data_IF_998555854027
#
_entry.id   IF_998555854027
#
_cell.length_a   1.000
_cell.length_b   1.000
_cell.length_c   1.000
_cell.angle_alpha   90.00
_cell.angle_beta   90.00
_cell.angle_gamma   90.00
#
_symmetry.space_group_name_H-M   'P 1'
#
loop_
_entity.id
_entity.type
_entity.pdbx_description
1 polymer ?
#
# COMPACT_ATOMS: atom_id res chain seq x y z
N UNK A 1 -2.87 28.30 -19.89
CA UNK A 1 -2.29 27.79 -18.33
C UNK A 1 -1.90 26.18 -18.33
N UNK A 2 -0.89 25.16 -18.31
CA UNK A 2 -1.07 24.05 -18.59
C UNK A 2 -1.30 23.82 -17.08
N UNK A 3 -2.34 22.78 -16.91
CA UNK A 3 -2.52 21.92 -15.56
C UNK A 3 -1.44 20.71 -15.31
N UNK A 4 -1.03 21.30 -14.82
CA UNK A 4 0.37 20.24 -13.99
C UNK A 4 -0.57 18.86 -13.48
N UNK A 5 -1.45 19.04 -12.66
CA UNK A 5 -2.41 17.67 -12.27
C UNK A 5 -2.87 16.59 -13.31
N UNK A 6 -3.20 17.36 -14.57
CA UNK A 6 -3.81 16.82 -15.65
C UNK A 6 -2.74 16.03 -16.28
N UNK A 7 -1.42 16.50 -15.92
CA UNK A 7 -0.04 16.08 -16.51
C UNK A 7 -0.11 14.40 -15.55
N UNK A 8 0.32 14.67 -14.35
CA UNK A 8 0.26 13.77 -13.63
C UNK A 8 -1.01 12.30 -13.94
N UNK A 9 -2.16 12.76 -13.62
CA UNK A 9 -3.21 11.90 -14.11
C UNK A 9 -2.99 11.02 -15.35
N UNK A 10 -1.95 11.76 -16.23
CA UNK A 10 -1.82 11.07 -18.06
C UNK A 10 -0.75 10.17 -17.52
N UNK A 11 0.41 10.81 -16.87
CA UNK A 11 1.55 9.52 -16.34
C UNK A 11 1.29 8.62 -15.42
N UNK A 12 0.28 8.56 -14.74
CA UNK A 12 -0.15 7.41 -13.55
C UNK A 12 -1.18 6.64 -14.68
N UNK A 13 -1.71 7.12 -15.37
CA UNK A 13 -2.47 6.51 -16.23
C UNK A 13 -1.63 5.41 -17.22
N UNK A 14 -0.35 5.67 -18.08
CA UNK A 14 0.45 5.24 -18.52
C UNK A 14 1.37 4.54 -17.86
N UNK A 15 1.90 4.69 -16.76
CA UNK A 15 2.46 3.99 -15.42
C UNK A 15 1.92 2.71 -15.18
N UNK A 16 0.58 2.66 -14.96
CA UNK A 16 -0.59 1.12 -14.97
C UNK A 16 -0.09 0.39 -16.53
N UNK A 17 0.12 0.99 -17.80
CA UNK A 17 0.30 -0.19 -18.77
C UNK A 17 1.51 -0.81 -18.75
N UNK A 18 2.57 -0.89 -17.75
CA UNK A 18 3.59 -1.39 -17.68
C UNK A 18 3.62 -2.51 -16.79
N UNK A 19 4.06 -3.88 -16.86
CA UNK A 19 3.82 -5.19 -16.96
C UNK A 19 4.43 -5.48 -14.99
N UNK A 20 5.23 -4.80 -15.19
CA UNK A 20 6.39 -4.30 -13.93
C UNK A 20 6.41 -3.36 -13.54
N UNK A 21 6.06 -3.13 -11.81
CA UNK A 21 5.73 -2.12 -10.84
C UNK A 21 7.04 -1.48 -10.28
N UNK A 22 8.58 -2.06 -10.84
CA UNK A 22 9.48 -1.78 -10.72
C UNK A 22 9.88 -0.63 -11.68
N UNK A 23 9.36 -1.09 -12.90
CA UNK A 23 9.68 -0.37 -13.98
C UNK A 23 8.72 1.34 -14.27
N UNK A 24 7.04 0.81 -13.64
CA UNK A 24 6.10 1.84 -13.42
C UNK A 24 6.43 2.73 -12.46
N UNK A 25 7.36 2.38 -11.13
CA UNK A 25 7.61 3.08 -9.89
C UNK A 25 8.95 4.11 -10.59
N UNK A 26 10.00 3.62 -11.54
CA UNK A 26 10.74 4.83 -12.03
C UNK A 26 10.57 5.55 -12.94
N UNK A 27 9.59 4.91 -13.86
CA UNK A 27 9.22 6.09 -14.81
C UNK A 27 8.56 7.38 -13.91
N UNK A 28 7.47 6.99 -12.96
CA UNK A 28 6.81 8.39 -11.83
C UNK A 28 8.10 8.95 -11.69
N UNK A 29 8.95 8.36 -11.08
CA UNK A 29 10.17 8.90 -10.30
C UNK A 29 10.71 9.97 -11.31
N UNK A 30 11.32 9.28 -12.84
CA UNK A 30 11.72 10.70 -13.83
C UNK A 30 10.91 11.45 -14.19
N UNK A 31 9.24 11.28 -13.80
CA UNK A 31 8.51 12.53 -13.84
C UNK A 31 8.15 13.40 -13.35
N UNK A 32 8.42 12.98 -11.67
CA UNK A 32 8.90 14.03 -10.74
C UNK A 32 9.58 15.17 -10.65
N UNK A 33 10.67 14.03 -11.16
CA UNK A 33 12.08 15.41 -11.48
C UNK A 33 11.80 16.51 -12.60
N UNK A 34 11.30 15.67 -13.54
CA UNK A 34 10.52 16.76 -14.65
C UNK A 34 9.59 17.64 -14.19
N UNK A 35 9.12 17.59 -13.14
CA UNK A 35 8.32 18.90 -12.64
C UNK A 35 9.18 19.49 -11.70
N UNK A 36 9.68 18.86 -10.72
CA UNK A 36 10.66 19.92 -10.16
C UNK A 36 11.35 20.79 -10.84
N UNK A 37 12.34 20.01 -12.27
CA UNK A 37 13.02 20.37 -12.99
C UNK A 37 11.76 22.10 -13.72
N UNK A 38 10.86 22.22 -13.74
CA UNK A 38 10.12 22.89 -14.47
C UNK A 38 9.79 24.34 -13.00
N UNK A 39 9.99 24.30 -11.88
CA UNK A 39 9.75 24.99 -10.86
C UNK A 39 8.86 26.06 -10.93
N UNK A 40 7.28 25.40 -11.77
CA UNK A 40 6.08 26.45 -10.81
C UNK A 40 5.28 26.02 -9.87
N UNK A 41 4.80 27.14 -9.35
CA UNK A 41 4.00 27.52 -8.11
C UNK A 41 3.60 26.15 -7.51
N UNK A 42 2.92 25.45 -8.47
CA UNK A 42 1.65 24.30 -8.12
C UNK A 42 2.53 23.10 -8.47
N UNK A 43 3.37 22.75 -8.27
CA UNK A 43 4.09 21.56 -8.11
C UNK A 43 3.96 20.51 -7.05
N UNK A 44 3.60 21.01 -6.48
CA UNK A 44 4.06 20.33 -5.20
C UNK A 44 2.73 19.19 -5.09
N UNK A 45 1.07 19.88 -5.23
CA UNK A 45 -0.05 18.86 -5.76
C UNK A 45 -0.09 17.97 -6.51
N UNK A 46 0.98 18.18 -8.01
CA UNK A 46 1.37 16.81 -9.11
C UNK A 46 1.94 16.05 -8.39
N UNK A 47 2.82 16.43 -7.77
CA UNK A 47 4.14 15.41 -7.06
C UNK A 47 3.70 14.58 -6.01
N UNK A 48 2.78 15.25 -5.24
CA UNK A 48 2.05 14.26 -4.19
C UNK A 48 1.15 13.19 -4.82
N UNK A 49 0.27 13.46 -5.67
CA UNK A 49 -0.55 12.75 -6.56
C UNK A 49 0.06 11.52 -6.82
N UNK A 50 1.23 11.87 -7.42
CA UNK A 50 2.00 10.80 -8.43
C UNK A 50 2.83 9.72 -6.78
N UNK A 51 3.44 10.56 -5.77
CA UNK A 51 3.73 9.69 -4.53
C UNK A 51 2.81 8.84 -4.16
N UNK A 52 1.56 9.32 -4.16
CA UNK A 52 0.69 8.24 -3.43
C UNK A 52 0.15 6.99 -4.17
N UNK A 53 0.41 7.10 -5.85
CA UNK A 53 0.23 5.87 -6.49
C UNK A 53 1.77 5.07 -6.87
N UNK A 54 2.86 5.87 -6.30
CA UNK A 54 4.22 5.00 -5.78
C UNK A 54 3.66 3.97 -5.05
N UNK A 55 3.42 4.78 -3.87
CA UNK A 55 3.03 3.77 -2.42
C UNK A 55 1.96 3.00 -2.61
N UNK A 56 0.76 3.21 -3.66
CA UNK A 56 0.37 2.52 -4.02
C UNK A 56 0.87 1.11 -4.63
N UNK A 57 1.48 0.94 -5.95
CA UNK A 57 2.59 -0.24 -5.93
C UNK A 57 3.23 -0.38 -5.09
N UNK A 58 4.20 -0.01 -4.31
CA UNK A 58 4.74 -0.70 -3.40
C UNK A 58 3.62 -1.59 -2.56
N UNK A 59 2.61 -0.84 -2.28
CA UNK A 59 1.85 -2.02 -1.43
C UNK A 59 1.42 -3.26 -1.80
N UNK A 60 1.06 -3.41 -3.25
CA UNK A 60 0.88 -4.00 -4.42
C UNK A 60 2.49 -4.68 -4.07
N UNK A 61 3.61 -4.65 -4.27
CA UNK A 61 5.02 -5.63 -4.34
C UNK A 61 5.37 -6.40 -2.77
N UNK A 62 3.96 -5.46 -1.57
CA UNK A 62 4.42 -6.51 -0.44
C UNK A 62 5.21 -5.19 0.38
N UNK A 63 5.83 -3.94 -0.17
CA UNK A 63 6.72 -3.13 1.12
C UNK A 63 5.71 -2.44 1.27
N UNK A 64 5.44 -2.86 2.64
CA UNK A 64 4.18 -2.09 3.64
C UNK A 64 5.26 -1.22 4.53
N UNK A 65 6.74 -1.31 4.69
CA UNK A 65 7.56 -0.15 5.33
C UNK A 65 7.71 0.62 4.39
N UNK A 66 7.69 0.79 3.85
CA UNK A 66 8.20 2.29 2.48
C UNK A 66 7.13 2.98 2.42
N UNK A 67 6.13 1.73 2.33
CA UNK A 67 4.13 2.53 2.23
C UNK A 67 3.71 3.00 3.24
N UNK A 68 4.11 2.49 4.39
CA UNK A 68 3.77 3.74 5.38
C UNK A 68 4.93 4.96 6.00
N UNK A 69 5.96 4.40 5.17
CA UNK A 69 6.98 5.82 5.66
C UNK A 69 6.26 7.16 4.49
N UNK A 70 5.84 6.57 3.34
CA UNK A 70 5.12 7.56 2.02
C UNK A 70 4.33 8.18 2.61
N UNK A 71 2.97 7.49 3.32
CA UNK A 71 1.82 7.89 4.09
C UNK A 71 2.11 8.77 5.10
N UNK A 72 3.23 8.85 5.78
CA UNK A 72 3.15 8.75 7.32
C UNK A 72 3.88 10.93 6.72
N UNK A 73 4.94 10.91 5.60
CA UNK A 73 5.27 12.09 4.95
C UNK A 73 4.49 12.36 4.26
N UNK A 74 3.39 11.77 3.59
CA UNK A 74 2.16 12.41 3.14
C UNK A 74 1.39 13.16 3.36
N UNK A 75 1.32 12.84 5.02
CA UNK A 75 -0.08 13.17 6.22
C UNK A 75 0.47 14.87 6.23
N UNK A 76 2.05 14.86 6.76
CA UNK A 76 2.58 16.27 7.18
C UNK A 76 3.15 16.94 5.48
N UNK A 77 2.91 16.61 4.67
CA UNK A 77 2.58 17.32 3.49
C UNK A 77 1.65 17.69 3.02
N UNK A 78 0.09 17.31 3.38
CA UNK A 78 -1.13 17.28 3.24
C UNK A 78 -1.59 17.95 3.90
N UNK A 79 -1.16 18.32 5.47
CA UNK A 79 -1.24 19.11 6.60
C UNK A 79 -0.46 20.58 6.23
N UNK A 80 0.59 20.58 5.65
CA UNK A 80 1.19 21.89 5.35
C UNK A 80 -0.24 22.65 3.97
N UNK A 81 -0.77 21.85 3.27
CA UNK A 81 -1.32 23.14 2.41
C UNK A 81 -2.41 23.22 2.40
N UNK A 82 -2.68 24.77 2.00
CA UNK A 82 -4.22 24.35 2.23
C UNK A 82 -5.27 25.18 0.83
N UNK A 83 -4.63 24.83 -0.08
CA UNK A 83 -5.81 25.12 -1.22
C UNK A 83 -5.73 23.98 -2.06
N UNK A 84 -5.88 22.56 -1.78
CA UNK A 84 -5.67 20.96 -2.31
C UNK A 84 -6.85 20.62 -2.87
N UNK A 85 -6.94 19.93 -4.24
CA UNK A 85 -7.79 19.67 -5.15
C UNK A 85 -8.46 18.36 -4.32
N UNK A 86 -10.02 18.34 -4.21
CA UNK A 86 -10.58 17.13 -3.38
C UNK A 86 -9.96 15.84 -3.97
N UNK A 87 -9.61 15.56 -5.21
CA UNK A 87 -9.00 14.26 -5.95
C UNK A 87 -8.19 13.90 -5.25
N UNK A 88 -7.12 14.95 -5.02
CA UNK A 88 -5.37 14.52 -4.38
C UNK A 88 -6.04 14.00 -2.87
N UNK A 89 -6.94 14.55 -1.90
CA UNK A 89 -7.26 14.27 -0.53
C UNK A 89 -7.77 12.68 -1.31
N UNK A 90 -9.11 12.67 -1.99
CA UNK A 90 -9.39 11.30 -2.29
C UNK A 90 -8.07 10.05 -2.65
N UNK A 91 -7.43 10.46 -3.41
CA UNK A 91 -6.61 9.60 -3.34
C UNK A 91 -5.64 9.07 -2.29
N UNK A 92 -5.17 10.34 -1.57
CA UNK A 92 -4.08 9.95 -0.07
C UNK A 92 -5.43 8.96 0.78
N UNK A 93 -6.11 9.06 1.00
CA UNK A 93 -7.18 8.31 1.72
C UNK A 93 -7.68 7.17 1.87
N UNK A 94 -7.72 6.86 0.09
CA UNK A 94 -8.03 5.79 -0.38
C UNK A 94 -6.78 5.16 -0.15
N UNK A 95 -5.14 5.44 -0.54
CA UNK A 95 -4.27 4.30 -0.21
C UNK A 95 -4.07 4.04 1.51
N UNK A 96 -4.15 4.82 2.22
CA UNK A 96 -4.40 4.85 3.55
C UNK A 96 -5.19 3.43 3.80
N UNK A 97 -6.35 3.76 3.50
CA UNK A 97 -7.64 2.55 4.17
C UNK A 97 -7.09 1.30 3.10
N UNK A 98 -6.43 0.92 1.92
CA UNK A 98 -6.34 0.13 1.62
C UNK A 98 -4.51 -0.75 2.32
N UNK A 99 -3.72 0.37 2.88
CA UNK A 99 -2.63 0.08 3.57
C UNK A 99 -2.93 -0.59 5.01
N UNK A 100 -4.27 -0.38 5.63
CA UNK A 100 -5.18 -0.16 6.80
C UNK A 100 -5.62 -1.91 6.22
N UNK A 101 -6.28 -1.84 5.39
CA UNK A 101 -7.19 -3.32 5.22
C UNK A 101 -6.41 -4.65 4.81
N UNK A 102 -5.18 -4.13 4.00
CA UNK A 102 -3.96 -4.80 4.14
C UNK A 102 -3.33 -5.54 4.97
N UNK A 103 -3.07 -4.63 6.54
CA UNK A 103 -2.80 -4.96 7.48
C UNK A 103 -3.57 -6.00 8.57
N UNK A 104 -4.52 -5.57 7.95
CA UNK A 104 -5.88 -6.39 9.21
C UNK A 104 -6.09 -7.48 8.56
N UNK A 105 -5.70 -8.05 7.10
CA UNK A 105 -5.95 -9.13 6.42
C UNK A 105 -4.66 -9.77 7.13
N UNK A 106 -3.64 -9.88 7.50
CA UNK A 106 -2.37 -10.74 7.76
C UNK A 106 -2.52 -10.73 9.12
N UNK A 107 -3.11 -9.81 10.28
CA UNK A 107 -3.45 -9.93 11.12
C UNK A 107 -4.18 -11.22 11.50
N UNK A 108 -5.30 -11.25 10.94
CA UNK A 108 -6.19 -11.92 10.75
C UNK A 108 -5.97 -14.03 10.12
N UNK A 109 -5.33 -13.02 9.26
CA UNK A 109 -4.65 -14.38 8.86
C UNK A 109 -3.34 -15.00 9.94
N UNK A 110 -2.50 -14.36 10.59
CA UNK A 110 -1.93 -14.61 11.74
C UNK A 110 -2.90 -15.75 13.35
N UNK A 111 -4.20 -15.22 13.13
CA UNK A 111 -4.79 -15.69 14.40
C UNK A 111 -5.57 -17.11 13.45
N UNK A 112 -5.87 -16.69 12.28
CA UNK A 112 -6.27 -18.56 12.07
C UNK A 112 -5.20 -19.08 11.53
N UNK A 113 -3.84 -18.83 11.54
CA UNK A 113 -3.16 -20.27 11.25
C UNK A 113 -2.99 -20.41 12.83
N UNK A 114 -2.71 -19.51 13.78
CA UNK A 114 -2.73 -19.78 15.21
C UNK A 114 -3.25 -21.24 15.76
N UNK A 115 -5.04 -20.52 15.21
CA UNK A 115 -5.67 -21.52 16.15
C UNK A 115 -6.07 -22.93 15.38
N UNK A 116 -5.83 -22.75 13.92
CA UNK A 116 -5.56 -24.37 13.13
C UNK A 116 -4.03 -25.31 13.77
N UNK A 117 -3.45 -24.67 14.56
CA UNK A 117 -2.05 -24.93 14.74
C UNK A 117 -2.45 -25.58 16.25
N UNK A 118 -3.02 -24.90 17.22
CA UNK A 118 -4.03 -25.14 18.32
C UNK A 118 -4.42 -26.76 18.01
N UNK A 119 -5.75 -26.49 17.15
CA UNK A 119 -6.63 -27.61 17.26
C UNK A 119 -5.75 -29.05 16.40
N UNK A 120 -5.13 -28.59 15.51
CA UNK A 120 -3.99 -29.90 15.44
C UNK A 120 -2.89 -30.31 16.35
N UNK A 121 -2.81 -29.64 17.08
CA UNK A 121 -2.03 -30.39 19.03
C UNK A 121 -2.44 -30.95 19.42
N UNK A 122 -4.48 -30.44 19.74
CA UNK A 122 -5.63 -31.36 20.08
C UNK A 122 -6.18 -32.86 19.42
N UNK A 123 -5.87 -32.58 18.10
CA UNK A 123 -6.70 -33.79 16.67
C UNK A 123 -4.85 -34.97 17.66
N UNK A 124 -3.69 -34.60 17.32
CA UNK A 124 -2.51 -34.96 17.89
C UNK A 124 -2.34 -35.86 19.24
N UNK A 125 -2.96 -34.80 20.37
CA UNK A 125 -3.33 -35.23 21.61
C UNK A 125 -4.12 -36.04 21.86
N UNK A 126 -5.67 -36.18 20.88
CA UNK A 126 -6.83 -37.13 21.04
C UNK A 126 -6.84 -38.19 20.42
N UNK A 127 -6.11 -38.41 19.26
CA UNK A 127 -5.33 -39.67 18.68
C UNK A 127 -4.33 -40.31 19.34
N UNK A 128 -3.32 -39.63 20.41
CA UNK A 128 -2.88 -40.50 21.39
C UNK A 128 -3.82 -41.04 22.55
N UNK A 129 -4.64 -40.51 22.99
CA UNK A 129 -5.69 -40.81 24.17
C UNK A 129 -6.56 -42.01 23.22
N UNK A 130 -6.46 -41.98 22.33
CA UNK A 130 -7.64 -42.54 21.63
C UNK A 130 -7.04 -44.44 21.59
N UNK A 131 -6.01 -44.21 21.52
CA UNK A 131 -4.41 -45.46 21.53
C UNK A 131 -4.29 -46.15 22.63
N UNK A 132 -4.31 -44.89 23.55
CA UNK A 132 -3.91 -45.47 25.15
C UNK A 132 -5.67 -46.61 25.85
N UNK A 133 -6.58 -45.65 25.52
CA UNK A 133 -7.76 -46.53 26.27
C UNK A 133 -7.96 -47.91 24.87
N UNK A 134 -7.25 -47.66 23.84
CA UNK A 134 -7.61 -49.51 23.15
C UNK A 134 -6.73 -50.35 23.72
N UNK A 135 -5.73 -50.39 24.25
CA UNK A 135 -4.40 -51.10 24.96
C UNK A 135 -4.47 -51.64 26.45
N UNK A 136 -5.85 -51.04 26.93
CA UNK A 136 -5.93 -51.53 28.33
C UNK A 136 -7.96 -51.93 28.27
N UNK A 137 -8.08 -52.95 27.24
CA UNK A 137 -9.41 -54.05 27.28
C UNK A 137 -9.14 -55.02 26.47
#
# INVERSE_FOLDING_TARGET
MINLLKLAHFAVIVSRQYSDKEASTSYLEGVIEKLQATKEQRIEEPIFYIKMQIAKFKLEQGDQKECKKLLDDGKSTLDSMTDIDPSVYASYYWVSSQYHKFRQEFADFYKMLSSILHTHQWCLSWNLLSWYVFIDL
#
